data_IF_030415916066
#
_entry.id   IF_030415916066
#
_cell.length_a   1.000
_cell.length_b   1.000
_cell.length_c   1.000
_cell.angle_alpha   90.00
_cell.angle_beta   90.00
_cell.angle_gamma   90.00
#
_symmetry.space_group_name_H-M   'P 1'
#
loop_
_entity.id
_entity.type
_entity.pdbx_description
1 polymer ?
#
# COMPACT_ATOMS: atom_id res chain seq x y z
N UNK A 1 7.52 -22.80 -15.23
CA UNK A 1 6.41 -22.17 -15.61
C UNK A 1 6.38 -20.97 -14.22
N UNK A 2 6.14 -20.14 -15.23
CA UNK A 2 5.64 -18.62 -13.80
C UNK A 2 4.60 -18.41 -13.74
N UNK A 3 4.10 -18.14 -12.46
CA UNK A 3 2.95 -18.06 -11.94
C UNK A 3 2.81 -16.73 -11.63
N UNK A 4 1.58 -15.61 -11.96
CA UNK A 4 1.76 -14.52 -11.37
C UNK A 4 0.54 -14.23 -9.82
N UNK A 5 1.62 -14.33 -8.97
CA UNK A 5 1.28 -14.29 -7.62
C UNK A 5 -0.02 -12.43 -7.29
N UNK A 6 -0.73 -13.15 -6.77
CA UNK A 6 -1.80 -12.08 -6.35
C UNK A 6 -2.03 -11.76 -5.06
N UNK A 7 -2.31 -10.85 -4.86
CA UNK A 7 -3.08 -10.38 -3.04
C UNK A 7 -4.20 -9.98 -3.44
N UNK A 8 -4.77 -9.92 -2.21
CA UNK A 8 -5.91 -8.62 -2.18
C UNK A 8 -5.29 -7.38 -1.82
N UNK A 9 -6.13 -6.33 -2.70
CA UNK A 9 -6.00 -4.71 -2.36
C UNK A 9 -6.33 -4.71 -0.91
N UNK A 10 -5.33 -4.09 -0.15
CA UNK A 10 -6.28 -3.95 1.40
C UNK A 10 -7.23 -3.05 1.22
N UNK A 11 -7.96 -2.05 0.63
CA UNK A 11 -8.67 -1.30 0.43
C UNK A 11 -10.19 -1.63 -0.41
N UNK A 12 -9.82 -2.32 -1.05
CA UNK A 12 -11.24 -3.00 -1.96
C UNK A 12 -11.13 -4.54 -2.55
N UNK A 13 -10.15 -4.86 -1.57
CA UNK A 13 -9.27 -6.82 -1.81
C UNK A 13 -9.49 -7.44 -3.46
N UNK A 14 -9.26 -5.91 -4.17
CA UNK A 14 -9.26 -6.54 -5.88
C UNK A 14 -8.36 -7.19 -5.68
N UNK A 15 -7.43 -8.65 -6.42
CA UNK A 15 -6.67 -8.94 -6.82
C UNK A 15 -5.50 -7.79 -7.05
N UNK A 16 -4.15 -8.04 -6.76
CA UNK A 16 -3.49 -6.95 -7.20
C UNK A 16 -1.66 -7.54 -7.36
N UNK A 17 -1.04 -7.42 -7.92
CA UNK A 17 0.29 -8.31 -7.75
C UNK A 17 0.93 -7.86 -6.45
N UNK A 18 1.42 -8.68 -6.37
CA UNK A 18 2.41 -8.55 -4.71
C UNK A 18 3.10 -7.80 -4.46
N UNK A 19 3.76 -7.10 -5.91
CA UNK A 19 4.85 -6.17 -5.33
C UNK A 19 3.87 -5.03 -5.20
N UNK A 20 2.81 -4.52 -5.40
CA UNK A 20 1.80 -3.42 -5.80
C UNK A 20 1.83 -3.54 -3.62
N UNK A 21 1.52 -2.72 -3.44
CA UNK A 21 0.69 -2.14 -2.29
C UNK A 21 -0.81 -1.80 -2.01
N UNK A 22 -1.56 -1.49 -2.96
CA UNK A 22 -2.56 -1.10 -3.53
C UNK A 22 -3.09 -1.14 -4.86
N UNK A 23 -4.29 -1.18 -5.14
CA UNK A 23 -4.38 -0.69 -6.54
C UNK A 23 -4.42 0.85 -6.81
N UNK A 24 -4.84 1.26 -7.93
CA UNK A 24 -4.31 2.58 -8.14
C UNK A 24 -5.53 3.47 -7.56
N UNK A 25 -6.67 3.02 -7.88
CA UNK A 25 -7.98 3.39 -7.57
C UNK A 25 -7.79 3.83 -5.52
N UNK A 26 -7.26 2.91 -4.70
CA UNK A 26 -7.39 2.85 -3.28
C UNK A 26 -5.54 3.50 -2.98
N UNK A 27 -4.81 3.48 -4.36
CA UNK A 27 -3.51 4.57 -3.55
C UNK A 27 -3.98 5.43 -4.23
N UNK A 28 -4.72 6.18 -4.33
CA UNK A 28 -5.01 7.47 -5.19
C UNK A 28 -5.83 7.60 -3.58
N UNK A 29 -6.66 7.42 -3.05
CA UNK A 29 -7.54 7.82 -2.13
C UNK A 29 -6.63 7.98 -0.43
N UNK A 30 -5.67 7.46 -0.41
CA UNK A 30 -4.90 7.29 0.84
C UNK A 30 -4.59 8.79 0.82
N UNK A 31 -4.68 9.60 1.83
CA UNK A 31 -3.91 10.79 2.06
C UNK A 31 -2.68 10.97 1.54
N UNK A 32 -2.12 12.02 1.35
CA UNK A 32 -0.94 12.35 0.48
C UNK A 32 -0.07 12.18 1.34
N UNK A 33 -0.24 12.23 2.34
CA UNK A 33 1.10 12.48 3.80
C UNK A 33 1.40 11.22 3.87
N UNK A 34 0.34 10.15 4.03
CA UNK A 34 0.65 8.57 4.00
C UNK A 34 1.30 8.25 2.97
N UNK A 35 0.86 8.79 1.28
CA UNK A 35 1.66 8.02 0.34
C UNK A 35 2.98 8.96 0.58
N UNK A 36 3.66 9.81 0.93
CA UNK A 36 4.54 10.66 0.86
C UNK A 36 5.40 9.76 2.05
N UNK A 37 5.26 9.21 2.99
CA UNK A 37 5.74 8.67 3.87
C UNK A 37 6.05 7.23 3.61
N UNK A 38 5.30 6.49 2.38
CA UNK A 38 5.57 5.37 2.05
C UNK A 38 6.54 5.20 1.23
N UNK A 39 6.54 6.02 0.49
CA UNK A 39 7.57 6.88 -1.01
C UNK A 39 8.76 7.18 -0.29
N UNK A 40 8.82 7.52 0.68
CA UNK A 40 9.97 7.82 1.49
C UNK A 40 10.93 6.80 1.82
N UNK A 41 10.31 6.06 2.60
CA UNK A 41 10.50 5.13 3.48
C UNK A 41 11.06 3.63 2.04
N UNK A 42 10.05 3.82 1.02
CA UNK A 42 10.75 2.97 -0.06
C UNK A 42 12.17 3.40 -0.33
N UNK A 43 11.98 4.64 -0.50
CA UNK A 43 13.70 5.51 -1.47
C UNK A 43 14.92 5.05 -0.27
N UNK A 44 14.31 5.22 1.05
CA UNK A 44 15.79 4.81 2.13
C UNK A 44 15.85 3.26 1.92
N UNK A 45 14.97 2.77 1.76
CA UNK A 45 15.14 1.14 1.59
C UNK A 45 16.13 0.92 0.58
N UNK A 46 15.66 1.17 -0.66
CA UNK A 46 16.61 1.39 -1.82
C UNK A 46 17.88 1.22 -1.43
N UNK A 47 18.03 2.66 -0.55
CA UNK A 47 19.33 2.77 -0.77
C UNK A 47 20.34 2.22 0.71
N UNK A 48 19.13 1.49 1.33
CA UNK A 48 20.00 0.77 2.01
C UNK A 48 20.65 1.62 3.70
N UNK A 49 19.19 2.13 4.20
CA UNK A 49 19.53 3.31 5.05
C UNK A 49 18.79 2.43 6.32
N UNK A 50 19.44 2.03 7.22
CA UNK A 50 19.65 1.25 8.46
C UNK A 50 18.17 1.81 8.81
N UNK A 51 17.37 0.45 9.20
CA UNK A 51 16.14 1.11 9.89
C UNK A 51 15.10 1.49 8.78
N UNK A 52 15.37 1.24 7.57
CA UNK A 52 14.50 2.09 6.37
C UNK A 52 13.12 0.94 6.59
N UNK A 53 13.53 -0.54 6.28
CA UNK A 53 12.56 -1.35 6.11
C UNK A 53 11.54 -1.42 7.40
N UNK A 54 11.77 -0.91 8.57
CA UNK A 54 11.05 -1.03 10.00
C UNK A 54 10.09 0.19 9.38
N UNK A 55 10.40 1.45 8.69
CA UNK A 55 9.77 2.36 8.59
C UNK A 55 9.00 2.18 7.82
N UNK A 56 9.21 1.66 6.70
CA UNK A 56 8.75 1.20 5.28
C UNK A 56 7.21 0.40 5.37
N UNK A 57 7.50 -0.28 6.96
CA UNK A 57 6.39 -1.59 7.00
C UNK A 57 5.42 -0.46 7.94
N UNK A 58 6.10 0.25 8.80
CA UNK A 58 5.44 1.51 9.63
C UNK A 58 4.25 2.28 8.47
N UNK A 59 5.25 2.95 8.04
CA UNK A 59 3.88 3.46 6.56
C UNK A 59 3.06 2.87 6.35
N UNK A 60 3.46 1.89 5.89
CA UNK A 60 2.57 0.48 4.62
C UNK A 60 1.21 0.38 6.01
N UNK A 61 1.50 -0.05 7.27
CA UNK A 61 0.68 -0.78 8.18
C UNK A 61 -0.39 0.97 8.40
N UNK A 62 -0.24 1.92 8.69
CA UNK A 62 -0.61 3.04 8.82
C UNK A 62 -1.30 3.67 7.66
N UNK A 63 -1.06 3.14 6.53
CA UNK A 63 -1.88 3.38 5.09
C UNK A 63 -2.98 1.88 5.02
N UNK A 64 -2.68 0.82 5.26
CA UNK A 64 -3.46 -0.01 5.26
C UNK A 64 -4.86 0.42 6.57
N UNK A 65 -4.45 0.82 8.00
CA UNK A 65 -5.34 1.19 8.93
C UNK A 65 -6.71 2.15 8.38
N UNK A 66 -5.84 2.69 7.71
CA UNK A 66 -6.65 4.54 6.70
C UNK A 66 -7.56 3.88 6.31
N UNK A 67 -7.43 2.86 5.38
CA UNK A 67 -7.91 1.74 4.24
C UNK A 67 -9.00 1.29 5.32
N UNK A 68 -8.67 0.87 5.95
CA UNK A 68 -9.84 -0.22 7.07
C UNK A 68 -11.22 0.96 7.45
N UNK A 69 -10.20 2.20 7.55
CA UNK A 69 -11.03 2.94 8.40
C UNK A 69 -11.66 3.38 7.56
N UNK A 70 -11.53 3.63 6.32
CA UNK A 70 -12.30 4.48 4.56
C UNK A 70 -12.43 3.29 4.26
N UNK A 71 -13.22 2.11 4.56
CA UNK A 71 -13.75 1.61 3.36
C UNK A 71 -14.15 2.16 1.80
N UNK A 72 -13.98 1.80 0.69
CA UNK A 72 -14.93 2.01 -0.59
C UNK A 72 -16.23 1.87 -0.39
N UNK A 73 -16.71 2.47 -0.75
CA UNK A 73 -18.02 2.65 -1.25
C UNK A 73 -18.70 1.85 -2.38
N UNK A 74 -18.41 0.34 -3.08
CA UNK A 74 -18.27 0.25 -4.27
C UNK A 74 -19.63 -0.27 -4.70
N UNK A 75 -20.58 -0.42 -4.12
CA UNK A 75 -21.35 -1.28 -3.73
C UNK A 75 -22.69 -0.09 -5.03
N UNK A 76 -22.02 0.65 -4.64
CA UNK A 76 -23.34 1.84 -4.98
C UNK A 76 -23.43 1.68 -6.59
N UNK A 77 -23.18 1.13 -6.29
CA UNK A 77 -23.33 1.35 -7.43
C UNK A 77 -23.45 0.82 -8.17
#
# INVERSE_FOLDING_TARGET
MTRHLRQPCPGCQKPIGVRRFACGGCWRRIPGNLRTAIARALGRRQHGVDGAAGEHLKAKTAAIEWLNQHPREEGHK
#
